data_IF_119419138649
#
_entry.id   IF_119419138649
#
_cell.length_a   1.000
_cell.length_b   1.000
_cell.length_c   1.000
_cell.angle_alpha   90.00
_cell.angle_beta   90.00
_cell.angle_gamma   90.00
#
_symmetry.space_group_name_H-M   'P 1'
#
loop_
_entity.id
_entity.type
_entity.pdbx_description
1 polymer ?
#
# COMPACT_ATOMS: atom_id res chain seq x y z
N UNK A 1 -0.64 18.36 -4.18
CA UNK A 1 -0.55 16.64 -4.61
C UNK A 1 -1.73 15.80 -3.47
N UNK A 2 -2.45 15.13 -3.68
CA UNK A 2 -3.81 14.77 -3.04
C UNK A 2 -3.69 13.00 -3.05
N UNK A 3 -2.81 12.54 -1.88
CA UNK A 3 -2.37 10.91 -1.69
C UNK A 3 -3.36 10.22 -0.53
N UNK A 4 -3.68 9.11 -0.90
CA UNK A 4 -4.44 8.37 -0.20
C UNK A 4 -3.69 7.05 0.54
N UNK A 5 -3.29 7.19 1.93
CA UNK A 5 -3.06 5.70 2.58
C UNK A 5 -3.90 4.93 2.91
N UNK A 6 -3.92 3.68 1.93
CA UNK A 6 -4.93 2.86 2.80
C UNK A 6 -4.37 2.00 4.24
N UNK A 7 -4.69 2.44 5.54
CA UNK A 7 -3.77 1.92 6.59
C UNK A 7 -3.35 3.40 7.01
N UNK A 8 -2.11 3.66 7.65
CA UNK A 8 -1.70 4.77 7.63
C UNK A 8 -1.18 4.85 9.06
N UNK A 9 -1.61 4.01 9.77
CA UNK A 9 -1.51 4.23 11.48
C UNK A 9 -0.60 3.25 12.14
N UNK A 10 -0.09 2.34 10.88
CA UNK A 10 1.25 1.51 11.48
C UNK A 10 2.49 1.82 12.06
N UNK A 11 2.98 0.82 11.95
CA UNK A 11 4.85 1.64 12.59
C UNK A 11 5.57 2.33 11.76
N UNK A 12 5.34 1.98 10.20
CA UNK A 12 6.01 2.63 9.16
C UNK A 12 5.24 3.65 8.43
N UNK A 13 3.71 3.29 8.40
CA UNK A 13 3.01 4.22 8.11
C UNK A 13 2.90 5.97 8.73
N UNK A 14 2.41 5.35 10.18
CA UNK A 14 2.22 6.66 10.90
C UNK A 14 3.66 7.65 10.82
N UNK A 15 4.48 7.49 11.00
CA UNK A 15 6.29 8.38 10.43
C UNK A 15 5.73 8.81 9.33
N UNK A 16 5.01 8.07 8.30
CA UNK A 16 5.50 8.51 6.92
C UNK A 16 4.30 9.44 6.46
N UNK A 17 2.53 9.55 7.24
CA UNK A 17 1.30 10.21 7.36
C UNK A 17 1.44 11.26 8.19
N UNK A 18 2.59 11.61 8.73
CA UNK A 18 2.97 12.70 9.81
C UNK A 18 3.91 13.52 8.33
N UNK A 19 4.90 12.81 7.88
CA UNK A 19 5.90 13.50 7.48
C UNK A 19 5.20 13.98 5.62
N UNK A 20 4.21 13.40 5.68
CA UNK A 20 3.15 13.64 4.82
C UNK A 20 2.72 15.16 4.71
N UNK A 21 1.93 15.51 6.13
CA UNK A 21 1.27 16.41 6.45
C UNK A 21 2.30 17.49 6.69
N UNK A 22 3.62 17.47 7.14
CA UNK A 22 4.89 18.47 7.46
C UNK A 22 5.34 18.80 5.95
N UNK A 23 5.03 18.12 5.19
CA UNK A 23 5.57 18.33 3.48
C UNK A 23 4.32 19.16 2.61
N UNK A 24 2.94 20.01 3.27
CA UNK A 24 2.26 20.22 2.47
C UNK A 24 1.26 19.62 1.87
N UNK A 25 1.11 17.72 1.74
CA UNK A 25 0.78 16.69 0.77
C UNK A 25 -1.31 16.79 1.42
N UNK A 26 -1.84 16.95 0.83
CA UNK A 26 -3.52 16.18 0.84
C UNK A 26 -3.76 15.45 1.31
N UNK A 27 -3.18 14.71 2.38
CA UNK A 27 -3.00 13.51 3.13
C UNK A 27 -5.13 12.95 3.38
N UNK A 28 -5.04 11.91 3.01
CA UNK A 28 -6.27 10.91 3.05
C UNK A 28 -5.90 9.40 3.29
N UNK A 29 -6.54 9.31 4.64
CA UNK A 29 -6.04 8.03 5.41
C UNK A 29 -7.71 7.30 5.54
N UNK A 30 -7.73 5.86 4.83
CA UNK A 30 -8.81 5.28 4.92
C UNK A 30 -8.26 4.12 5.73
N UNK A 31 -9.38 3.64 6.40
CA UNK A 31 -9.00 2.85 7.73
C UNK A 31 -10.01 2.20 8.59
N UNK A 32 -10.11 1.78 9.33
CA UNK A 32 -11.12 0.74 9.88
C UNK A 32 -11.38 1.51 11.31
N UNK A 33 -10.44 2.04 11.82
CA UNK A 33 -10.87 3.10 13.35
C UNK A 33 -10.18 2.21 14.02
N UNK A 34 -9.89 1.05 14.07
CA UNK A 34 -9.37 -0.10 15.06
C UNK A 34 -8.01 0.32 16.00
N UNK A 35 -6.91 1.43 15.44
CA UNK A 35 -6.21 1.42 15.90
C UNK A 35 -5.72 2.52 16.96
N UNK A 36 -4.94 1.94 18.04
CA UNK A 36 -4.55 3.05 19.55
C UNK A 36 -3.43 4.41 19.02
N UNK A 37 -3.37 3.89 17.44
CA UNK A 37 -2.01 5.25 17.01
C UNK A 37 -3.55 5.89 15.92
N UNK A 38 -2.80 7.37 16.91
CA UNK A 38 -3.86 8.86 15.90
C UNK A 38 -3.56 8.36 14.35
N UNK A 39 -4.07 8.96 13.65
CA UNK A 39 -4.58 9.78 12.38
C UNK A 39 -3.59 11.21 13.00
N UNK A 40 -2.51 11.69 12.15
CA UNK A 40 -1.97 13.03 12.10
C UNK A 40 -3.12 14.12 12.18
N UNK A 41 -3.23 15.15 12.83
CA UNK A 41 -3.68 16.76 12.81
C UNK A 41 -3.35 16.45 11.21
N UNK A 42 -4.42 17.54 11.08
CA UNK A 42 -4.63 17.95 9.24
C UNK A 42 -5.06 16.74 8.27
N UNK A 43 -4.75 15.29 8.25
CA UNK A 43 -5.53 14.28 7.46
C UNK A 43 -6.99 14.18 7.62
N UNK A 44 -7.42 13.89 6.23
CA UNK A 44 -8.74 13.70 6.07
C UNK A 44 -8.58 12.12 6.01
N UNK A 45 -10.30 11.70 7.46
CA UNK A 45 -10.34 10.73 7.24
C UNK A 45 -11.46 10.17 6.56
N UNK A 46 -11.17 8.55 5.91
CA UNK A 46 -12.47 7.63 5.37
C UNK A 46 -12.24 6.52 6.04
N UNK A 47 -13.60 6.22 7.08
CA UNK A 47 -14.02 4.94 7.57
C UNK A 47 -14.04 4.28 6.64
N UNK A 48 -13.87 2.88 6.68
CA UNK A 48 -14.32 1.74 6.30
C UNK A 48 -13.16 0.40 5.84
N UNK A 49 -13.50 -0.88 5.75
CA UNK A 49 -12.23 -2.08 5.37
C UNK A 49 -12.36 -2.18 3.63
N UNK A 50 -10.77 -2.02 3.71
CA UNK A 50 -10.27 -2.19 1.99
C UNK A 50 -10.79 -3.40 1.77
N UNK A 51 -10.88 -4.34 2.44
CA UNK A 51 -11.65 -5.83 1.88
C UNK A 51 -13.24 -5.72 1.55
N UNK A 52 -13.59 -4.21 1.73
CA UNK A 52 -14.85 -5.23 1.81
C UNK A 52 -14.99 -3.53 0.14
N UNK A 53 -15.48 -3.86 -1.33
CA UNK A 53 -15.12 -3.39 -2.28
C UNK A 53 -16.32 -1.81 -2.48
N UNK A 54 -17.64 -2.72 -1.75
CA UNK A 54 -18.95 -1.80 -1.68
C UNK A 54 -18.50 -0.71 -0.56
N UNK A 55 -18.51 -0.90 0.05
CA UNK A 55 -18.03 0.43 1.35
C UNK A 55 -17.21 1.86 0.63
N UNK A 56 -15.89 1.04 -0.01
CA UNK A 56 -15.03 1.62 -0.63
C UNK A 56 -15.22 2.07 -1.61
N UNK A 57 -15.57 2.33 -2.29
CA UNK A 57 -16.41 2.75 -3.48
C UNK A 57 -17.41 3.74 -2.82
N UNK A 58 -18.46 3.71 -2.06
CA UNK A 58 -19.04 4.69 -1.35
C UNK A 58 -18.48 5.71 -0.54
N UNK A 59 -17.38 5.71 -0.27
CA UNK A 59 -16.15 6.35 0.94
C UNK A 59 -15.50 7.25 -0.10
N UNK A 60 -15.30 6.40 -1.30
CA UNK A 60 -14.65 7.53 -2.11
C UNK A 60 -15.17 7.74 -3.70
N UNK A 61 -16.64 7.72 -3.29
CA UNK A 61 -17.65 8.92 -4.62
C UNK A 61 -16.61 10.15 -4.56
N UNK A 62 -16.79 10.25 -5.87
CA UNK A 62 -15.99 11.83 -6.50
C UNK A 62 -14.47 12.15 -6.36
N UNK A 63 -13.94 11.03 -5.25
CA UNK A 63 -12.29 11.35 -5.16
C UNK A 63 -12.07 10.57 -6.25
N UNK A 64 -9.87 11.65 -6.45
CA UNK A 64 -9.46 11.23 -7.61
C UNK A 64 -7.99 11.41 -6.86
N UNK A 65 -7.26 10.60 -6.60
CA UNK A 65 -5.85 10.70 -6.02
C UNK A 65 -4.52 11.26 -6.93
N UNK A 66 -3.72 11.79 -6.73
CA UNK A 66 -2.54 11.79 -7.43
C UNK A 66 -1.69 10.03 -7.15
N UNK A 67 -2.03 10.18 -5.73
CA UNK A 67 -0.94 8.34 -5.45
C UNK A 67 -2.17 7.67 -4.34
N UNK A 68 -2.38 6.73 -4.47
CA UNK A 68 -2.61 5.75 -3.51
C UNK A 68 -1.55 4.78 -2.81
N UNK A 69 -1.26 5.01 -1.60
CA UNK A 69 -0.46 4.24 -0.95
C UNK A 69 -1.01 3.41 -0.21
N UNK A 70 -0.59 1.72 -0.62
CA UNK A 70 -1.58 0.85 0.04
C UNK A 70 -0.42 -0.02 1.44
N UNK A 71 -0.17 0.05 2.67
CA UNK A 71 0.21 -0.15 3.74
C UNK A 71 -0.42 -2.39 4.64
N UNK A 72 -0.99 -2.16 3.38
CA UNK A 72 -2.25 -3.34 4.26
C UNK A 72 -2.17 -4.41 2.97
N UNK A 73 -1.90 -4.39 1.79
CA UNK A 73 -1.90 -5.05 0.70
C UNK A 73 -1.04 -6.56 1.33
N UNK A 74 -1.40 -7.79 1.62
CA UNK A 74 -0.20 -8.57 1.68
C UNK A 74 -0.50 -10.22 0.66
N UNK A 75 -1.81 -10.13 0.30
CA UNK A 75 -1.36 -11.38 -1.26
C UNK A 75 -1.94 -10.68 -2.41
N UNK A 76 -1.84 -11.29 -3.62
CA UNK A 76 -1.99 -11.14 -4.99
C UNK A 76 -3.52 -10.83 -5.10
N UNK A 77 -4.76 -11.37 -4.24
CA UNK A 77 -5.62 -11.17 -4.63
C UNK A 77 -6.25 -9.37 -3.53
N UNK A 78 -5.92 -9.16 -2.43
CA UNK A 78 -5.95 -7.84 -2.30
C UNK A 78 -5.38 -7.17 -3.30
N UNK A 79 -4.21 -7.25 -3.84
CA UNK A 79 -3.47 -6.43 -4.62
C UNK A 79 -4.28 -5.97 -5.93
N UNK A 80 -5.24 -7.59 -6.71
CA UNK A 80 -5.70 -7.46 -8.03
C UNK A 80 -7.12 -6.47 -7.13
N UNK A 81 -7.79 -6.63 -6.64
CA UNK A 81 -8.83 -5.74 -5.81
C UNK A 81 -8.62 -4.26 -5.97
N UNK A 82 -7.44 -4.10 -4.97
CA UNK A 82 -6.64 -2.55 -5.36
C UNK A 82 -6.42 -2.03 -6.77
N UNK A 83 -6.43 -2.89 -8.00
CA UNK A 83 -6.35 -2.94 -8.94
C UNK A 83 -7.33 -2.03 -9.61
N UNK A 84 -8.46 -3.09 -9.50
CA UNK A 84 -9.51 -2.59 -9.76
C UNK A 84 -10.49 -1.56 -9.64
N UNK A 85 -10.11 -1.22 -8.14
CA UNK A 85 -10.36 -0.02 -7.09
C UNK A 85 -10.02 1.58 -7.90
N UNK A 86 -8.93 1.46 -7.95
CA UNK A 86 -8.10 2.21 -8.17
C UNK A 86 -7.75 2.63 -9.64
N UNK A 87 -7.78 1.65 -10.39
CA UNK A 87 -7.71 2.38 -11.81
C UNK A 87 -7.98 3.23 -12.44
N UNK A 88 -9.25 3.79 -12.28
CA UNK A 88 -9.64 5.17 -12.71
C UNK A 88 -9.62 6.23 -11.26
N UNK A 89 -8.99 6.22 -10.50
CA UNK A 89 -8.99 7.20 -9.60
C UNK A 89 -7.78 7.08 -8.82
N UNK A 90 -6.55 6.84 -9.64
CA UNK A 90 -5.19 7.41 -8.75
C UNK A 90 -4.25 7.45 -10.21
N UNK A 91 -3.35 8.53 -10.42
CA UNK A 91 -2.36 8.21 -10.88
C UNK A 91 -1.32 7.36 -10.80
N UNK A 92 -0.84 7.35 -9.76
CA UNK A 92 -0.29 6.00 -9.32
C UNK A 92 -0.30 5.64 -8.51
N UNK A 93 0.01 3.77 -8.01
CA UNK A 93 -0.36 3.00 -6.97
C UNK A 93 0.72 2.68 -6.93
N UNK A 94 0.98 2.77 -5.08
CA UNK A 94 2.11 2.24 -4.55
C UNK A 94 1.86 1.24 -3.64
N UNK A 95 2.76 0.15 -4.21
CA UNK A 95 2.63 -1.09 -3.19
C UNK A 95 3.83 -1.11 -2.38
N UNK A 96 3.37 -1.11 -0.82
CA UNK A 96 4.56 -1.46 0.27
C UNK A 96 4.85 -2.83 0.13
N UNK A 97 6.32 -3.19 -0.26
CA UNK A 97 6.18 -4.75 0.04
C UNK A 97 7.60 -4.92 1.26
N UNK A 98 8.54 -6.10 1.08
CA UNK A 98 9.11 -6.68 2.21
C UNK A 98 10.49 -6.56 1.70
N UNK A 99 11.44 -6.09 2.48
CA UNK A 99 12.86 -6.16 2.69
C UNK A 99 13.07 -8.22 2.54
N UNK A 100 12.43 -8.47 3.18
CA UNK A 100 12.27 -9.93 3.25
C UNK A 100 11.91 -11.01 1.70
N UNK A 101 11.20 -10.38 0.77
CA UNK A 101 11.11 -10.89 -0.65
C UNK A 101 12.89 -11.20 -1.23
N UNK A 102 14.01 -10.93 -1.24
CA UNK A 102 15.04 -10.63 -1.57
C UNK A 102 15.61 -12.57 -1.25
N UNK A 103 16.36 -12.75 -2.21
CA UNK A 103 16.92 -14.13 -2.15
C UNK A 103 17.74 -14.28 -0.63
N UNK A 104 16.92 -15.45 -0.40
CA UNK A 104 17.13 -15.87 1.24
C UNK A 104 17.88 -17.22 1.26
N UNK A 105 19.22 -17.32 1.94
CA UNK A 105 20.27 -16.68 2.20
C UNK A 105 20.42 -16.02 0.93
N UNK A 106 21.33 -14.57 1.18
CA UNK A 106 21.56 -13.70 -0.54
C UNK A 106 23.16 -14.23 -0.82
N UNK A 107 22.89 -14.27 -2.17
CA UNK A 107 23.79 -14.66 -2.88
C UNK A 107 25.55 -13.50 -2.49
N UNK A 108 25.19 -12.66 -2.18
CA UNK A 108 26.18 -11.70 -2.68
C UNK A 108 25.84 -10.48 -1.96
N UNK A 109 26.20 -9.32 -0.97
CA UNK A 109 25.92 -8.31 -0.49
C UNK A 109 26.89 -7.14 -0.60
N UNK A 110 25.99 -5.86 0.01
CA UNK A 110 25.08 -5.94 -0.65
C UNK A 110 23.72 -5.95 -1.28
N UNK A 111 22.50 -6.34 -0.44
CA UNK A 111 21.55 -6.41 -0.98
C UNK A 111 20.96 -5.18 -1.80
N UNK A 112 20.28 -5.68 -3.00
CA UNK A 112 19.72 -4.22 -3.62
C UNK A 112 18.82 -4.77 -4.48
N UNK A 113 17.84 -3.82 -5.72
CA UNK A 113 17.16 -3.91 -6.16
C UNK A 113 17.32 -4.84 -7.06
N UNK A 114 18.48 -5.57 -7.76
CA UNK A 114 19.03 -6.39 -8.79
C UNK A 114 19.19 -7.84 -8.09
N UNK A 115 19.37 -7.79 -6.73
CA UNK A 115 18.98 -9.76 -6.04
C UNK A 115 17.84 -9.99 -6.45
N UNK A 116 17.71 -10.91 -6.62
CA UNK A 116 16.53 -12.17 -6.64
C UNK A 116 15.44 -11.89 -6.02
N UNK A 117 14.41 -12.09 -6.34
CA UNK A 117 12.90 -11.97 -5.09
C UNK A 117 12.90 -13.70 -5.38
N UNK A 118 13.48 -13.73 -4.06
CA UNK A 118 13.55 -15.49 -3.77
C UNK A 118 13.55 -15.84 -2.29
N UNK A 119 12.21 -16.15 -1.34
CA UNK A 119 12.56 -16.76 -0.09
C UNK A 119 11.41 -17.53 -0.13
N UNK A 120 11.85 -18.98 -0.20
CA UNK A 120 11.01 -19.71 0.13
C UNK A 120 10.41 -20.34 1.50
N UNK A 121 11.45 -19.68 2.62
CA UNK A 121 11.16 -20.47 3.71
C UNK A 121 9.87 -19.53 4.41
N UNK A 122 9.65 -18.28 3.76
CA UNK A 122 8.25 -17.78 4.52
C UNK A 122 7.17 -17.53 4.01
N UNK A 123 5.84 -17.88 4.01
CA UNK A 123 4.55 -17.95 3.23
C UNK A 123 4.14 -16.23 2.69
N UNK A 124 4.86 -15.52 4.01
CA UNK A 124 4.32 -13.89 3.80
C UNK A 124 4.94 -13.21 2.61
N UNK A 125 6.83 -13.42 2.72
CA UNK A 125 7.65 -13.31 1.63
C UNK A 125 6.92 -14.05 0.23
N UNK A 126 6.10 -15.25 0.67
CA UNK A 126 6.40 -15.93 -1.53
C UNK A 126 4.78 -14.87 -1.51
N UNK A 127 3.87 -14.80 -0.52
CA UNK A 127 2.77 -13.64 -0.83
C UNK A 127 3.45 -12.25 -1.27
N UNK A 128 4.39 -11.99 -0.68
CA UNK A 128 5.08 -10.45 -1.34
C UNK A 128 5.38 -10.68 -2.63
N UNK A 129 6.20 -12.12 -2.45
CA UNK A 129 6.71 -11.34 -4.15
C UNK A 129 5.59 -12.00 -5.45
N UNK A 130 4.27 -12.82 -5.15
CA UNK A 130 3.21 -12.98 -5.76
C UNK A 130 2.74 -11.59 -6.07
N UNK A 131 2.42 -11.11 -5.19
CA UNK A 131 2.08 -9.27 -5.38
C UNK A 131 3.02 -8.26 -6.25
N UNK A 132 4.15 -8.28 -6.32
CA UNK A 132 5.19 -8.03 -6.91
C UNK A 132 4.99 -8.10 -8.24
N UNK A 133 5.50 -9.38 -8.40
CA UNK A 133 5.06 -9.90 -9.97
C UNK A 133 3.67 -9.36 -10.59
N UNK A 134 2.53 -9.38 -9.71
CA UNK A 134 1.02 -9.16 -10.09
C UNK A 134 1.20 -7.69 -10.68
N UNK A 135 1.93 -6.87 -10.03
CA UNK A 135 2.10 -5.29 -10.07
C UNK A 135 2.58 -5.23 -11.71
N UNK A 136 3.73 -5.90 -11.80
CA UNK A 136 4.92 -5.64 -12.64
C UNK A 136 3.90 -6.26 -13.78
N UNK A 137 3.26 -6.97 -13.95
CA UNK A 137 2.19 -7.80 -15.15
C UNK A 137 1.10 -6.49 -15.50
N UNK A 138 0.25 -6.36 -14.28
CA UNK A 138 -0.66 -4.67 -14.78
C UNK A 138 -0.31 -3.74 -15.48
N UNK A 139 1.37 -3.80 -15.31
CA UNK A 139 2.07 -2.11 -15.74
C UNK A 139 2.11 -2.45 -17.30
N UNK A 140 2.28 -3.71 -17.52
CA UNK A 140 2.84 -4.06 -18.75
C UNK A 140 1.42 -3.52 -19.73
N UNK A 141 0.22 -4.03 -19.17
CA UNK A 141 -1.14 -4.50 -19.60
C UNK A 141 -1.46 -2.91 -20.17
#
# INVERSE_FOLDING_TARGET
>A
MKVLFIGGTGVISSACAQLAIERGIELYVFNRGESTRPVPEGARIFRGDIRNPVSVKSALTGHQFDAVVDWVAFTPEHVQTDIELFRNRAAQYVFISSASVYQTPPASLPVTESTPLANPYWDYSRAKIACELLLMQAHRD
#
